data_IF_133433174494
#
_entry.id   IF_133433174494
#
_cell.length_a   1.000
_cell.length_b   1.000
_cell.length_c   1.000
_cell.angle_alpha   90.00
_cell.angle_beta   90.00
_cell.angle_gamma   90.00
#
_symmetry.space_group_name_H-M   'P 1'
#
loop_
_entity.id
_entity.type
_entity.pdbx_description
1 polymer ?
#
# COMPACT_ATOMS: atom_id res chain seq x y z
N UNK A 1 -0.79 4.68 -36.40
CA UNK A 1 -0.48 4.85 -34.95
C UNK A 1 -1.23 5.14 -34.15
N UNK A 2 -1.86 4.75 -33.54
CA UNK A 2 -3.39 4.90 -32.79
C UNK A 2 -2.75 5.00 -31.15
N UNK A 3 -1.99 5.97 -30.97
CA UNK A 3 -1.49 4.90 -28.89
C UNK A 3 -2.38 5.04 -27.84
N UNK A 4 -2.52 3.82 -27.56
CA UNK A 4 -3.35 3.10 -26.64
C UNK A 4 -3.70 4.54 -25.81
N UNK A 5 -4.56 4.99 -25.12
CA UNK A 5 -5.05 5.34 -24.23
C UNK A 5 -6.22 4.39 -23.38
N UNK A 6 -5.15 2.94 -23.78
CA UNK A 6 -6.02 2.52 -22.52
C UNK A 6 -4.96 2.13 -21.36
N UNK A 7 -4.96 2.04 -20.02
CA UNK A 7 -4.56 1.37 -19.41
C UNK A 7 -3.92 2.77 -18.41
N UNK A 8 -4.06 3.70 -18.11
CA UNK A 8 -3.65 4.76 -16.86
C UNK A 8 -3.82 4.66 -15.83
N UNK A 9 -4.91 3.98 -15.91
CA UNK A 9 -5.67 3.94 -14.27
C UNK A 9 -5.24 3.58 -13.50
N UNK A 10 -5.23 2.10 -13.27
CA UNK A 10 -4.41 1.10 -12.03
C UNK A 10 -3.02 2.02 -11.14
N UNK A 11 -2.21 1.78 -12.62
CA UNK A 11 -0.81 2.45 -12.31
C UNK A 11 -0.67 4.11 -11.69
N UNK A 12 -1.36 4.96 -12.26
CA UNK A 12 -1.70 6.36 -11.54
C UNK A 12 -2.81 6.08 -10.28
N UNK A 13 -3.60 5.34 -10.27
CA UNK A 13 -3.98 5.06 -8.67
C UNK A 13 -3.36 4.54 -7.59
N UNK A 14 -2.71 3.24 -8.30
CA UNK A 14 -1.63 3.22 -7.14
C UNK A 14 -0.13 3.73 -6.72
N UNK A 15 0.25 5.33 -7.58
CA UNK A 15 1.51 5.94 -7.62
C UNK A 15 0.34 6.96 -6.38
N UNK A 16 -1.29 7.68 -6.60
CA UNK A 16 -1.79 8.05 -5.32
C UNK A 16 -1.98 7.71 -4.21
N UNK A 17 -2.07 5.96 -3.92
CA UNK A 17 -2.25 6.00 -2.90
C UNK A 17 -0.69 5.57 -2.16
N UNK A 18 0.48 5.40 -3.35
CA UNK A 18 1.58 5.54 -2.24
C UNK A 18 2.13 7.19 -1.93
N UNK A 19 1.65 7.65 -2.84
CA UNK A 19 1.76 9.14 -2.26
C UNK A 19 0.86 9.82 -0.91
N UNK A 20 -0.51 9.06 -0.68
CA UNK A 20 -0.77 9.22 0.41
C UNK A 20 -0.92 8.42 1.75
N UNK A 21 -0.05 7.47 1.63
CA UNK A 21 0.96 6.97 2.93
C UNK A 21 2.04 7.89 3.57
N UNK A 22 2.97 8.80 2.08
CA UNK A 22 3.68 10.04 2.52
C UNK A 22 2.44 11.12 3.67
N UNK A 23 1.36 11.09 3.10
CA UNK A 23 0.57 12.03 4.05
C UNK A 23 -0.04 12.11 5.22
N UNK A 24 -0.15 10.58 5.25
CA UNK A 24 -1.16 10.06 6.64
C UNK A 24 0.12 9.46 7.92
N UNK A 25 0.92 9.69 7.63
CA UNK A 25 1.90 9.54 8.94
C UNK A 25 0.93 9.53 10.10
N UNK A 26 0.66 10.28 10.44
CA UNK A 26 -0.27 10.48 12.14
C UNK A 26 -1.73 10.16 11.93
N UNK A 27 -2.03 9.73 10.43
CA UNK A 27 -3.05 8.61 10.49
C UNK A 27 -3.64 7.59 12.07
N UNK A 28 -4.74 7.26 11.94
CA UNK A 28 -5.18 5.98 12.93
C UNK A 28 -4.86 5.01 12.19
N UNK A 29 -4.56 4.20 12.96
CA UNK A 29 -4.02 2.69 13.05
C UNK A 29 -4.79 1.71 11.96
N UNK A 30 -6.24 2.39 12.38
CA UNK A 30 -7.09 1.72 10.92
C UNK A 30 -7.30 2.08 9.67
N UNK A 31 -6.58 3.82 9.78
CA UNK A 31 -6.45 4.05 8.32
C UNK A 31 -5.23 3.51 7.81
N UNK A 32 -4.08 3.80 8.46
CA UNK A 32 -2.84 2.66 7.73
C UNK A 32 -3.35 1.53 7.23
N UNK A 33 -3.60 0.79 8.19
CA UNK A 33 -4.44 -0.96 7.44
C UNK A 33 -5.23 -0.81 6.08
N UNK A 34 -6.28 0.14 6.02
CA UNK A 34 -6.60 0.51 4.93
C UNK A 34 -5.91 0.73 3.84
N UNK A 35 -5.11 1.54 4.40
CA UNK A 35 -4.16 2.43 3.23
C UNK A 35 -2.93 1.22 2.20
N UNK A 36 -2.31 0.40 3.36
CA UNK A 36 -1.97 -0.50 3.49
C UNK A 36 -2.91 -1.94 1.93
N UNK A 37 -3.82 -2.33 2.31
CA UNK A 37 -4.57 -2.98 1.63
C UNK A 37 -4.96 -2.26 0.47
N UNK A 38 -5.30 -0.90 0.12
CA UNK A 38 -5.58 -0.53 -1.16
C UNK A 38 -4.31 -0.92 -2.17
N UNK A 39 -3.01 -0.37 -1.38
CA UNK A 39 -2.00 -0.68 -2.16
C UNK A 39 -1.72 -1.67 -2.65
N UNK A 40 -2.07 -2.76 -1.99
CA UNK A 40 -1.73 -4.65 -2.40
C UNK A 40 -3.32 -4.95 -3.37
N UNK A 41 -4.45 -4.29 -3.13
CA UNK A 41 -5.29 -4.61 -3.90
C UNK A 41 -5.01 -3.76 -5.48
N UNK A 42 -4.48 -3.06 -5.52
CA UNK A 42 -3.95 -2.28 -7.05
C UNK A 42 -2.89 -2.76 -7.35
N UNK A 43 -1.80 -3.40 -6.19
CA UNK A 43 -0.60 -3.77 -6.63
C UNK A 43 -1.09 -5.43 -7.70
N UNK A 44 -1.98 -5.94 -7.05
CA UNK A 44 -2.23 -7.28 -7.05
C UNK A 44 -2.65 -7.35 -8.65
N UNK A 45 -4.10 -6.37 -8.76
CA UNK A 45 -4.32 -6.11 -10.13
C UNK A 45 -3.49 -6.04 -11.59
N UNK A 46 -2.38 -4.99 -10.99
CA UNK A 46 -1.98 -4.38 -11.87
C UNK A 46 -0.64 -5.77 -11.81
N UNK A 47 -0.33 -6.35 -11.65
CA UNK A 47 1.00 -7.71 -11.50
C UNK A 47 0.00 -8.79 -12.25
N UNK A 48 -1.12 -9.14 -11.85
CA UNK A 48 -2.05 -10.06 -12.61
C UNK A 48 -1.94 -9.46 -14.31
N UNK A 49 -2.38 -8.39 -14.37
CA UNK A 49 -2.50 -7.99 -15.99
C UNK A 49 -0.93 -7.66 -17.06
N UNK A 50 -0.21 -7.14 -15.48
CA UNK A 50 1.55 -7.59 -16.52
C UNK A 50 1.87 -9.12 -16.74
N UNK A 51 1.10 -10.03 -16.14
CA UNK A 51 1.56 -11.54 -15.92
C UNK A 51 2.72 -11.64 -15.81
N UNK A 52 3.11 -11.29 -14.56
CA UNK A 52 4.15 -11.58 -13.29
C UNK A 52 4.30 -13.61 -13.20
N UNK A 53 5.57 -13.20 -12.98
CA UNK A 53 6.14 -14.71 -12.88
C UNK A 53 5.81 -15.25 -11.16
N UNK A 54 5.18 -16.81 -11.12
CA UNK A 54 4.37 -17.55 -10.56
C UNK A 54 5.52 -17.24 -9.04
N UNK A 55 6.25 -17.10 -8.76
CA UNK A 55 7.56 -16.20 -7.70
C UNK A 55 6.60 -15.02 -7.44
N UNK A 56 6.72 -14.50 -8.20
CA UNK A 56 5.72 -13.08 -7.70
C UNK A 56 4.55 -12.93 -7.07
N UNK A 57 3.65 -13.56 -7.54
CA UNK A 57 2.49 -14.30 -7.47
C UNK A 57 2.65 -15.18 -5.80
N UNK A 58 3.17 -15.67 -5.73
CA UNK A 58 2.99 -16.68 -4.38
C UNK A 58 3.66 -15.57 -3.59
N UNK A 59 4.41 -14.49 -3.62
CA UNK A 59 4.92 -13.42 -2.38
C UNK A 59 3.99 -12.50 -2.16
N UNK A 60 3.00 -12.59 -3.02
CA UNK A 60 1.97 -11.54 -3.16
C UNK A 60 0.86 -12.35 -2.27
N UNK A 61 1.09 -13.15 -2.46
CA UNK A 61 0.04 -14.17 -1.43
C UNK A 61 0.45 -14.33 -0.08
N UNK A 62 1.49 -14.34 0.17
CA UNK A 62 2.45 -13.76 1.26
C UNK A 62 1.80 -12.79 2.06
N UNK A 63 2.00 -11.84 1.16
CA UNK A 63 1.69 -10.00 2.01
C UNK A 63 -0.22 -10.28 2.00
N UNK A 64 -0.42 -10.86 1.18
CA UNK A 64 -2.30 -10.99 1.54
C UNK A 64 -2.61 -11.58 2.74
N UNK A 65 -1.53 -12.28 3.33
CA UNK A 65 -1.88 -13.20 4.61
C UNK A 65 -1.49 -12.50 5.80
N UNK A 66 -0.56 -11.60 5.54
CA UNK A 66 -0.19 -10.80 6.24
C UNK A 66 -1.15 -9.36 6.41
N UNK A 67 -1.46 -8.73 5.52
CA UNK A 67 -2.42 -8.06 5.57
C UNK A 67 -3.83 -8.28 6.10
N UNK A 68 -4.46 -9.74 5.95
CA UNK A 68 -5.56 -10.15 6.72
C UNK A 68 -5.08 -11.08 8.26
N UNK A 69 -4.15 -11.42 8.59
CA UNK A 69 -3.50 -11.36 10.31
C UNK A 69 -3.53 -9.86 10.56
N UNK A 70 -2.80 -8.93 9.90
CA UNK A 70 -2.46 -7.66 10.72
C UNK A 70 -3.97 -7.02 10.91
N UNK A 71 -5.22 -7.21 9.92
CA UNK A 71 -6.62 -6.50 9.95
C UNK A 71 -7.22 -7.76 11.18
N UNK A 72 -6.44 -8.78 11.39
CA UNK A 72 -7.57 -9.36 12.22
C UNK A 72 -7.66 -9.59 13.76
N UNK A 73 -5.54 -8.98 13.83
CA UNK A 73 -5.52 -8.35 15.27
C UNK A 73 -5.70 -7.17 15.54
N UNK A 74 -6.04 -6.14 14.54
CA UNK A 74 -6.43 -4.67 15.08
C UNK A 74 -7.86 -5.07 16.17
N UNK A 75 -7.87 -3.56 17.18
CA UNK A 75 -8.93 -3.52 17.43
C UNK A 75 -9.02 -2.17 18.02
N UNK A 76 -10.41 -1.45 17.83
CA UNK A 76 -10.99 0.08 17.67
C UNK A 76 -9.90 0.56 18.76
N UNK A 77 -10.05 0.12 20.04
CA UNK A 77 -9.31 0.48 21.23
C UNK A 77 -7.99 1.12 20.88
N UNK A 78 -6.91 0.42 20.08
CA UNK A 78 -5.92 0.72 19.89
C UNK A 78 -5.97 1.98 18.98
N UNK A 79 -7.09 2.73 18.33
CA UNK A 79 -6.83 4.23 18.02
C UNK A 79 -7.42 5.37 18.99
N UNK A 80 -7.99 4.55 20.27
CA UNK A 80 -8.11 5.21 21.01
C UNK A 80 -7.39 6.46 22.45
N UNK A 81 -7.02 7.76 21.97
CA UNK A 81 -6.47 8.81 22.69
C UNK A 81 -6.35 8.52 24.26
N UNK A 82 -7.45 7.84 24.64
CA UNK A 82 -7.45 7.99 26.07
C UNK A 82 -6.61 6.56 26.42
N UNK A 83 -6.63 5.63 25.40
CA UNK A 83 -5.88 4.73 25.63
C UNK A 83 -5.41 4.12 25.11
N UNK A 84 -4.57 4.76 24.05
CA UNK A 84 -3.25 4.84 23.55
C UNK A 84 -1.44 4.47 24.01
N UNK A 85 -1.62 4.97 25.36
CA UNK A 85 -0.44 4.87 26.23
C UNK A 85 -0.49 3.43 26.96
N UNK A 86 -1.35 2.62 26.98
CA UNK A 86 -2.24 1.36 27.78
C UNK A 86 -1.87 0.36 26.87
N UNK A 87 -1.97 0.63 25.27
CA UNK A 87 -2.38 -0.27 24.48
C UNK A 87 -0.84 -0.03 23.51
N UNK A 88 0.42 0.48 23.98
CA UNK A 88 1.30 1.14 23.14
C UNK A 88 1.54 -0.33 22.77
N UNK A 89 2.15 -1.46 22.96
CA UNK A 89 3.41 -2.76 22.88
C UNK A 89 2.14 -3.14 21.70
N UNK A 90 0.80 -3.35 21.55
CA UNK A 90 0.20 -4.23 20.63
C UNK A 90 0.05 -3.07 19.43
N UNK A 91 -0.53 -1.82 19.60
CA UNK A 91 -0.05 -0.88 18.36
C UNK A 91 1.46 -0.99 17.75
N UNK A 92 2.11 -0.47 18.44
CA UNK A 92 3.61 -0.62 17.97
C UNK A 92 3.83 -2.02 17.29
N UNK A 93 3.57 -3.37 17.71
CA UNK A 93 3.40 -4.73 17.16
C UNK A 93 2.88 -4.65 15.81
N UNK A 94 1.52 -3.85 15.93
CA UNK A 94 1.08 -3.66 14.25
C UNK A 94 1.46 -2.96 13.85
N UNK A 95 2.13 -1.35 13.99
CA UNK A 95 2.87 -0.76 13.18
C UNK A 95 3.77 -1.48 12.53
N UNK A 96 5.23 -2.34 13.14
CA UNK A 96 6.08 -2.74 12.52
C UNK A 96 5.51 -3.77 12.06
N UNK A 97 5.19 -4.46 11.90
CA UNK A 97 4.02 -5.40 10.79
C UNK A 97 3.73 -4.55 9.97
N UNK A 98 3.16 -3.41 9.31
CA UNK A 98 2.74 -2.90 8.35
C UNK A 98 3.63 -2.23 8.21
N UNK A 99 4.91 -1.62 8.61
CA UNK A 99 5.85 -1.28 7.92
C UNK A 99 6.39 -2.18 7.12
N UNK A 100 6.88 -4.06 7.48
CA UNK A 100 7.55 -5.08 7.10
C UNK A 100 6.43 -5.29 5.88
N UNK A 101 5.66 -4.96 5.82
CA UNK A 101 4.28 -5.70 4.75
C UNK A 101 4.31 -4.06 3.61
N UNK A 102 4.50 -2.98 4.00
CA UNK A 102 4.70 -2.03 3.07
C UNK A 102 6.13 -2.01 2.24
N UNK A 103 7.04 -2.50 3.04
CA UNK A 103 8.45 -2.95 2.29
C UNK A 103 8.83 -3.84 1.45
N UNK A 104 7.48 -4.97 1.66
CA UNK A 104 7.52 -5.83 0.89
C UNK A 104 6.58 -5.36 -0.08
N UNK A 105 5.92 -5.01 -0.46
CA UNK A 105 5.05 -4.44 -1.38
C UNK A 105 5.86 -3.43 -2.73
N UNK A 106 6.74 -2.37 -2.18
CA UNK A 106 7.23 -2.05 -2.65
C UNK A 106 8.69 -2.82 -3.75
N UNK A 107 8.85 -3.54 -3.06
CA UNK A 107 9.57 -4.74 -3.30
C UNK A 107 9.08 -4.83 -4.56
N UNK A 108 7.94 -5.74 -4.87
CA UNK A 108 7.65 -5.91 -6.06
C UNK A 108 7.12 -4.72 -6.61
N UNK A 109 6.73 -3.04 -6.36
CA UNK A 109 6.74 -2.78 -7.05
C UNK A 109 7.25 -2.21 -8.25
N UNK A 110 8.79 -2.16 -7.44
CA UNK A 110 9.98 -1.52 -7.84
C UNK A 110 10.45 -2.66 -8.90
N UNK A 111 10.49 -4.00 -8.40
CA UNK A 111 10.74 -4.86 -9.59
C UNK A 111 10.39 -5.19 -10.55
N UNK A 112 9.58 -4.57 -10.57
CA UNK A 112 8.36 -5.09 -12.02
C UNK A 112 8.03 -2.94 -12.11
N UNK A 113 8.34 -2.22 -12.08
CA UNK A 113 8.62 -1.04 -12.51
C UNK A 113 6.79 -0.43 -12.92
N UNK A 114 5.78 -1.31 -11.75
CA UNK A 114 4.53 -1.08 -11.57
C UNK A 114 3.96 0.67 -12.01
N UNK A 115 4.94 1.49 -11.36
CA UNK A 115 4.70 2.94 -11.52
C UNK A 115 6.21 3.65 -12.38
N UNK A 116 5.94 4.54 -13.08
CA UNK A 116 6.76 5.02 -14.24
C UNK A 116 7.19 6.66 -13.41
N UNK A 117 8.29 6.97 -13.63
CA UNK A 117 9.16 8.02 -12.96
C UNK A 117 7.92 8.91 -13.28
N UNK A 118 7.42 9.33 -14.53
CA UNK A 118 6.53 10.44 -15.00
C UNK A 118 5.28 10.85 -14.64
N UNK A 119 4.60 9.52 -13.78
CA UNK A 119 3.36 9.52 -13.09
C UNK A 119 3.55 9.96 -11.92
N UNK A 120 4.78 9.69 -10.87
CA UNK A 120 4.94 10.47 -9.99
C UNK A 120 5.48 11.93 -10.33
N UNK A 121 5.82 12.57 -11.28
CA UNK A 121 6.20 13.98 -11.43
C UNK A 121 4.60 14.53 -11.49
N UNK A 122 3.67 13.98 -12.24
CA UNK A 122 2.30 14.26 -12.54
C UNK A 122 1.86 15.05 -10.77
N UNK A 123 1.91 13.65 -10.68
CA UNK A 123 1.05 13.18 -9.25
C UNK A 123 1.71 14.32 -8.09
N UNK A 124 3.02 14.53 -8.45
CA UNK A 124 3.53 15.68 -7.15
C UNK A 124 3.45 17.02 -7.62
N UNK A 125 3.51 17.43 -9.16
CA UNK A 125 3.34 18.66 -9.37
C UNK A 125 2.24 19.46 -9.75
N UNK A 126 1.19 18.64 -9.14
CA UNK A 126 -0.39 18.94 -9.93
C UNK A 126 -1.13 19.44 -8.60
N UNK A 127 -0.30 18.88 -6.85
CA UNK A 127 -0.60 20.15 -5.54
C UNK A 127 0.06 21.57 -5.49
N UNK A 128 0.87 21.81 -6.55
CA UNK A 128 1.38 23.23 -6.51
C UNK A 128 0.86 24.31 -7.22
N UNK A 129 0.23 23.74 -8.23
CA UNK A 129 -0.70 24.50 -9.14
C UNK A 129 -2.05 25.51 -8.62
#
# INVERSE_FOLDING_TARGET
MQSDKKFLGLPYLLAEALRSQVYTIDASLRAKISLVALIYTITAAVSEKEGLKEEDKNFLEEIHRDISTIRGTYEPILDDPEYIQIADERRKSIEEALDITRLQLMTIIHKHELITESMIKEIQGSRWQ
#
